data_IF_806635093519
#
_entry.id   IF_806635093519
#
_cell.length_a   1.000
_cell.length_b   1.000
_cell.length_c   1.000
_cell.angle_alpha   90.00
_cell.angle_beta   90.00
_cell.angle_gamma   90.00
#
_symmetry.space_group_name_H-M   'P 1'
#
loop_
_entity.id
_entity.type
_entity.pdbx_description
1 polymer ?
#
# COMPACT_ATOMS: atom_id res chain seq x y z
N UNK A 1 -0.48 16.06 21.38
CA UNK A 1 -0.69 14.56 21.03
C UNK A 1 0.17 13.70 22.55
N UNK A 2 -0.15 13.33 23.30
CA UNK A 2 0.07 13.14 24.20
C UNK A 2 0.69 11.63 24.10
N UNK A 3 1.81 10.93 24.52
CA UNK A 3 2.65 10.03 24.23
C UNK A 3 1.42 8.18 24.54
N UNK A 4 0.47 8.55 24.96
CA UNK A 4 -0.73 8.04 25.48
C UNK A 4 -1.42 7.60 24.16
N UNK A 5 -2.02 8.50 23.29
CA UNK A 5 -2.66 8.61 21.97
C UNK A 5 -1.48 7.94 21.04
N UNK A 6 -0.03 7.91 21.14
CA UNK A 6 0.49 7.41 20.01
C UNK A 6 0.64 6.07 20.43
N UNK A 7 0.81 5.87 21.85
CA UNK A 7 0.46 4.27 22.35
C UNK A 7 -0.60 3.47 21.62
N UNK A 8 -1.66 3.90 21.68
CA UNK A 8 -3.08 3.22 21.38
C UNK A 8 -3.04 3.18 19.99
N UNK A 9 -2.88 4.31 19.16
CA UNK A 9 -2.86 4.56 17.76
C UNK A 9 -1.73 3.75 17.04
N UNK A 10 -0.82 2.83 17.64
CA UNK A 10 0.10 1.96 17.41
C UNK A 10 -0.58 0.51 17.66
N UNK A 11 -1.07 0.60 18.41
CA UNK A 11 -1.52 -0.72 18.52
C UNK A 11 -2.74 -0.87 17.62
N UNK A 12 -3.55 0.04 17.15
CA UNK A 12 -4.69 -0.24 15.86
C UNK A 12 -3.84 -0.86 14.98
N UNK A 13 -3.45 -0.03 14.35
CA UNK A 13 -2.17 -0.39 13.02
C UNK A 13 -2.03 -1.79 13.13
N UNK A 14 -1.33 -2.31 14.41
CA UNK A 14 -0.44 -3.51 14.58
C UNK A 14 -1.99 -4.52 14.66
N UNK A 15 -2.97 -4.14 15.59
CA UNK A 15 -4.58 -5.15 15.46
C UNK A 15 -4.85 -5.34 13.82
N UNK A 16 -4.46 -4.39 13.32
CA UNK A 16 -5.36 -4.45 11.65
C UNK A 16 -4.42 -5.26 11.11
N UNK A 17 -3.12 -5.01 10.76
CA UNK A 17 -1.75 -5.37 10.25
C UNK A 17 -1.93 -7.26 10.29
N UNK A 18 -2.65 -7.34 11.81
CA UNK A 18 -2.65 -9.32 12.47
C UNK A 18 -4.32 -9.47 11.41
N UNK A 19 -4.83 -8.74 11.55
CA UNK A 19 -6.30 -9.14 11.19
C UNK A 19 -5.98 -8.98 9.31
N UNK A 20 -5.34 -8.34 8.40
CA UNK A 20 -4.69 -8.78 7.29
C UNK A 20 -4.40 -9.96 6.91
N UNK A 21 -3.29 -10.08 7.88
CA UNK A 21 -2.50 -11.23 7.35
C UNK A 21 -3.07 -12.35 7.82
N UNK A 22 -4.15 -12.41 8.69
CA UNK A 22 -4.94 -13.67 9.07
C UNK A 22 -6.12 -14.26 7.48
N UNK A 23 -6.34 -13.06 6.88
CA UNK A 23 -6.85 -13.34 5.44
C UNK A 23 -5.64 -13.91 4.48
N UNK A 24 -4.48 -13.54 4.84
CA UNK A 24 -3.75 -14.43 3.43
C UNK A 24 -2.94 -15.36 3.95
N UNK A 25 -2.12 -16.03 2.82
CA UNK A 25 -1.61 -16.95 2.77
C UNK A 25 -0.34 -16.99 3.00
N UNK A 26 0.08 -16.52 4.32
CA UNK A 26 0.94 -16.07 4.54
C UNK A 26 2.13 -17.09 5.24
N UNK A 27 1.84 -18.72 5.15
CA UNK A 27 2.33 -19.80 5.68
C UNK A 27 3.14 -20.41 4.02
N UNK A 28 2.67 -19.73 2.98
CA UNK A 28 2.71 -20.56 1.57
C UNK A 28 4.13 -19.36 1.37
N UNK A 29 3.84 -17.96 0.90
CA UNK A 29 4.22 -16.78 0.54
C UNK A 29 4.94 -15.69 1.53
N UNK A 30 5.45 -14.79 1.55
CA UNK A 30 5.53 -13.62 1.89
C UNK A 30 4.68 -12.81 1.01
N UNK A 31 3.99 -11.58 2.32
CA UNK A 31 2.60 -11.04 1.42
C UNK A 31 3.75 -9.54 1.90
N UNK A 32 3.55 -8.34 1.33
CA UNK A 32 3.48 -6.71 1.39
C UNK A 32 2.42 -6.69 1.67
N UNK A 33 2.42 -5.86 2.62
CA UNK A 33 1.54 -5.58 3.41
C UNK A 33 0.79 -4.14 4.12
N UNK A 34 -0.20 -3.49 3.48
CA UNK A 34 0.02 -1.71 3.81
C UNK A 34 -1.62 -1.82 4.70
N UNK A 35 -1.27 -1.25 5.32
CA UNK A 35 -2.44 -0.47 6.05
C UNK A 35 -2.63 0.36 6.44
N UNK A 36 -4.01 1.48 6.39
CA UNK A 36 -3.62 2.92 6.77
C UNK A 36 -5.16 2.68 7.74
N UNK A 37 -5.10 3.77 8.75
CA UNK A 37 -6.68 3.62 9.60
C UNK A 37 -6.24 5.32 9.96
N UNK A 38 -7.94 5.95 9.48
CA UNK A 38 -8.34 7.26 9.69
C UNK A 38 -8.15 7.61 11.30
N UNK A 39 -7.34 7.93 11.94
CA UNK A 39 -6.99 8.14 13.51
C UNK A 39 -8.49 9.22 13.95
N UNK A 40 -9.23 8.64 15.27
CA UNK A 40 -10.66 9.70 15.85
C UNK A 40 -11.85 9.64 14.76
N UNK A 41 -11.47 8.82 13.76
CA UNK A 41 -12.65 8.83 13.04
C UNK A 41 -13.63 7.59 13.76
N UNK A 42 -15.05 7.78 13.90
CA UNK A 42 -15.91 6.82 14.69
C UNK A 42 -15.97 5.81 14.29
N UNK A 43 -15.70 4.45 15.31
CA UNK A 43 -15.37 3.25 14.65
C UNK A 43 -16.61 2.22 13.90
N UNK A 44 -18.10 3.26 13.61
CA UNK A 44 -19.29 2.76 13.64
C UNK A 44 -19.55 2.82 12.21
N UNK A 45 -18.85 3.42 11.35
CA UNK A 45 -19.28 3.93 10.01
C UNK A 45 -18.57 2.65 9.09
N UNK A 46 -19.21 1.77 8.82
CA UNK A 46 -18.52 1.09 8.02
C UNK A 46 -19.19 1.38 6.46
N UNK A 47 -18.26 0.64 5.66
CA UNK A 47 -17.93 1.01 4.17
C UNK A 47 -19.13 -0.18 3.39
N UNK A 48 -20.38 0.99 3.19
CA UNK A 48 -20.41 -0.06 1.80
C UNK A 48 -20.19 -0.65 0.63
N UNK A 49 -20.81 -1.36 0.17
CA UNK A 49 -20.24 -2.00 -0.95
C UNK A 49 -20.07 -0.73 -2.47
N UNK A 50 -21.11 0.07 -2.35
CA UNK A 50 -20.92 1.19 -3.26
C UNK A 50 -19.87 2.34 -2.87
N UNK A 51 -19.65 2.46 -1.64
CA UNK A 51 -18.52 3.20 -0.78
C UNK A 51 -17.47 3.01 -1.21
N UNK A 52 -17.04 1.52 -1.40
CA UNK A 52 -15.61 0.57 -1.40
C UNK A 52 -15.88 0.41 -2.84
N UNK A 53 -17.03 0.30 -4.32
CA UNK A 53 -16.46 0.65 -5.25
C UNK A 53 -15.96 2.39 -5.93
N UNK A 54 -16.18 2.99 -4.76
CA UNK A 54 -16.16 4.52 -5.53
C UNK A 54 -14.63 5.07 -5.16
N UNK A 55 -13.99 4.65 -3.40
CA UNK A 55 -12.71 4.38 -3.31
C UNK A 55 -11.71 4.00 -4.58
N UNK A 56 -12.23 2.85 -4.71
CA UNK A 56 -11.66 1.95 -5.95
C UNK A 56 -11.46 2.97 -7.17
N UNK A 57 -12.88 3.56 -7.92
CA UNK A 57 -12.56 4.62 -8.79
C UNK A 57 -12.03 5.44 -8.42
N UNK A 58 -12.28 6.36 -7.62
CA UNK A 58 -10.89 7.39 -7.13
C UNK A 58 -9.78 6.92 -7.43
N UNK A 59 -9.10 5.93 -6.67
CA UNK A 59 -7.39 5.68 -6.78
C UNK A 59 -7.21 5.06 -8.25
N UNK A 60 -8.08 4.71 -8.90
CA UNK A 60 -7.99 4.05 -10.48
C UNK A 60 -7.94 5.56 -11.20
N UNK A 61 -8.74 6.35 -10.96
CA UNK A 61 -9.03 7.72 -11.64
C UNK A 61 -7.73 8.28 -11.38
N UNK A 62 -7.18 8.79 -10.54
CA UNK A 62 -6.20 9.82 -10.03
C UNK A 62 -5.21 9.36 -10.01
N UNK A 63 -4.64 8.39 -10.14
CA UNK A 63 -2.82 7.79 -10.05
C UNK A 63 -3.15 6.19 -10.85
N UNK A 64 -2.00 5.85 -11.42
CA UNK A 64 -1.49 4.43 -11.62
C UNK A 64 -1.80 3.65 -10.62
N UNK A 65 -3.07 3.22 -10.23
CA UNK A 65 -3.10 2.26 -9.16
C UNK A 65 -3.63 1.20 -10.02
N UNK A 66 -3.47 -0.25 -9.58
CA UNK A 66 -2.28 -0.13 -8.15
C UNK A 66 -0.66 -0.12 -9.39
N UNK A 67 -0.03 0.71 -8.83
CA UNK A 67 1.14 1.08 -8.65
C UNK A 67 2.12 0.13 -9.26
N UNK A 68 2.18 -1.15 -8.56
CA UNK A 68 3.34 -2.02 -8.88
C UNK A 68 3.83 -2.17 -10.14
N UNK A 69 5.45 -2.55 -10.51
CA UNK A 69 5.82 -2.70 -11.73
C UNK A 69 5.69 -3.31 -12.77
N UNK A 70 4.20 -4.02 -12.44
CA UNK A 70 3.69 -4.90 -13.77
C UNK A 70 2.31 -3.96 -13.26
N UNK A 71 2.09 -3.61 -14.68
CA UNK A 71 0.90 -2.58 -14.69
C UNK A 71 -0.30 -3.78 -15.16
N UNK A 72 -0.36 -4.17 -13.55
CA UNK A 72 -1.94 -4.60 -13.69
C UNK A 72 -3.04 -3.87 -14.84
N UNK A 73 -3.21 -2.64 -14.93
CA UNK A 73 -3.77 -1.93 -16.14
C UNK A 73 -3.78 -2.47 -17.18
N UNK A 74 -2.58 -2.90 -17.38
CA UNK A 74 -2.17 -2.88 -19.28
C UNK A 74 -2.76 -3.84 -19.74
N UNK A 75 -3.09 -5.15 -19.05
CA UNK A 75 -3.66 -6.52 -19.13
C UNK A 75 -5.05 -6.70 -18.76
N UNK A 76 -5.47 -6.09 -17.97
CA UNK A 76 -7.24 -6.63 -16.77
C UNK A 76 -6.49 -7.45 -15.35
N UNK A 77 -7.76 -7.26 -14.74
CA UNK A 77 -8.04 -8.11 -13.62
C UNK A 77 -8.89 -8.71 -13.77
N UNK A 78 -9.11 -10.09 -12.53
CA UNK A 78 -10.13 -10.68 -12.36
C UNK A 78 -10.64 -9.91 -10.71
N UNK A 79 -12.28 -9.47 -11.14
CA UNK A 79 -12.13 -8.70 -9.06
C UNK A 79 -13.20 -10.08 -8.49
N UNK A 80 -12.37 -10.63 -7.93
CA UNK A 80 -13.18 -11.65 -6.76
C UNK A 80 -13.63 -10.68 -5.82
N UNK A 81 -15.02 -10.75 -5.34
CA UNK A 81 -15.49 -10.37 -4.33
C UNK A 81 -15.71 -11.33 -2.78
N UNK A 82 -15.62 -11.10 -1.91
CA UNK A 82 -15.75 -11.91 -0.83
C UNK A 82 -17.35 -11.60 -0.46
N UNK A 83 -17.88 -12.79 0.03
CA UNK A 83 -19.25 -12.72 0.44
C UNK A 83 -19.49 -11.83 1.98
N UNK A 84 -19.18 -11.35 2.63
CA UNK A 84 -18.62 -10.53 3.57
C UNK A 84 -18.82 -8.94 3.13
N UNK A 85 -18.25 -8.54 1.77
CA UNK A 85 -18.29 -7.62 0.88
C UNK A 85 -17.42 -6.88 1.33
N UNK A 86 -15.97 -7.16 2.09
CA UNK A 86 -15.02 -6.51 2.61
C UNK A 86 -13.84 -6.42 2.26
N UNK A 87 -13.59 -7.31 0.80
CA UNK A 87 -11.92 -7.88 0.70
C UNK A 87 -12.58 -7.73 -0.97
N UNK A 88 -12.07 -7.35 -1.50
CA UNK A 88 -11.65 -7.54 -3.27
C UNK A 88 -10.17 -8.04 -3.54
N UNK A 89 -10.46 -9.03 -4.25
CA UNK A 89 -8.99 -9.81 -4.72
C UNK A 89 -8.79 -9.19 -6.30
N UNK A 90 -8.12 -8.50 -6.56
CA UNK A 90 -7.70 -8.58 -7.97
C UNK A 90 -6.60 -9.22 -8.43
N UNK A 91 -6.54 -10.23 -9.51
CA UNK A 91 -5.61 -11.16 -10.02
C UNK A 91 -5.18 -10.81 -11.25
N UNK A 92 -3.76 -11.15 -11.82
CA UNK A 92 -3.31 -10.52 -13.12
C UNK A 92 -3.58 -11.69 -14.12
N UNK A 93 -4.28 -11.28 -15.33
CA UNK A 93 -4.30 -12.75 -16.03
C UNK A 93 -3.53 -13.54 -16.50
N UNK A 94 -2.30 -12.83 -17.04
CA UNK A 94 -1.01 -12.73 -17.44
C UNK A 94 0.01 -14.05 -16.38
N UNK A 95 -0.02 -13.25 -15.69
CA UNK A 95 0.58 -13.30 -13.98
C UNK A 95 -0.24 -13.81 -12.92
N UNK A 96 -0.90 -15.06 -12.20
CA UNK A 96 -1.97 -15.09 -11.55
C UNK A 96 -1.32 -15.31 -10.31
N UNK A 97 -0.01 -15.68 -10.18
CA UNK A 97 0.75 -15.68 -9.00
C UNK A 97 0.54 -14.46 -8.52
N UNK A 98 0.03 -13.40 -8.67
CA UNK A 98 0.00 -11.88 -8.50
C UNK A 98 -1.43 -11.67 -8.33
N UNK A 99 -1.63 -11.42 -6.55
CA UNK A 99 -2.92 -10.83 -6.60
C UNK A 99 -2.80 -9.44 -5.60
N UNK A 100 -3.14 -8.85 -5.84
CA UNK A 100 -3.80 -7.79 -4.60
C UNK A 100 -5.41 -8.09 -3.81
N UNK A 101 -5.16 -8.12 -2.57
CA UNK A 101 -6.15 -8.08 -1.97
C UNK A 101 -6.15 -6.69 -0.89
N UNK A 102 -7.38 -6.28 -1.71
CA UNK A 102 -8.10 -4.87 -0.84
C UNK A 102 -8.87 -5.08 0.58
N UNK A 103 -9.19 -4.74 1.69
CA UNK A 103 -10.00 -5.30 2.52
C UNK A 103 -10.47 -3.56 3.06
N UNK A 104 -11.22 -3.56 2.87
CA UNK A 104 -12.18 -2.24 4.00
C UNK A 104 -12.82 -2.55 5.52
N UNK A 105 -12.44 -1.47 7.20
CA UNK A 105 -13.40 -2.19 7.84
C UNK A 105 -12.57 -3.44 8.50
N UNK A 106 -11.35 -4.21 8.23
CA UNK A 106 -11.03 -5.13 8.84
C UNK A 106 -10.99 -5.12 10.08
N UNK A 107 -10.93 -6.35 10.91
CA UNK A 107 -11.34 -6.16 12.16
C UNK A 107 -12.72 -5.83 13.13
N UNK A 108 -13.50 -5.38 12.14
CA UNK A 108 -14.78 -4.19 12.40
C UNK A 108 -14.43 -3.21 12.78
N UNK A 109 -13.00 -2.42 12.59
CA UNK A 109 -12.91 -0.83 12.56
C UNK A 109 -13.25 -0.12 11.94
N UNK A 110 -13.84 0.83 11.49
CA UNK A 110 -14.32 1.56 10.53
C UNK A 110 -13.01 2.08 10.11
N UNK A 111 -12.97 3.16 8.88
CA UNK A 111 -11.82 3.74 8.26
C UNK A 111 -10.39 2.77 8.39
N UNK A 112 -10.43 1.96 8.57
CA UNK A 112 -9.29 0.87 8.26
C UNK A 112 -9.43 0.34 6.54
N UNK A 113 -8.04 0.76 6.15
CA UNK A 113 -8.07 0.01 4.96
C UNK A 113 -6.60 -0.34 4.52
N UNK A 114 -6.71 -2.07 4.53
CA UNK A 114 -5.44 -2.65 4.45
C UNK A 114 -5.62 -3.15 2.60
N UNK A 115 -4.03 -3.04 2.32
CA UNK A 115 -3.65 -3.96 1.10
C UNK A 115 -2.54 -4.95 1.02
N UNK A 116 -2.93 -5.87 0.65
CA UNK A 116 -2.06 -7.30 0.51
C UNK A 116 -1.78 -7.13 -1.06
N UNK A 117 -0.20 -7.28 -1.30
CA UNK A 117 0.59 -7.75 -2.75
C UNK A 117 1.57 -8.83 -2.60
N UNK A 118 0.87 -9.12 -3.22
CA UNK A 118 1.96 -10.29 -3.45
C UNK A 118 2.62 -10.77 -4.80
N UNK A 119 4.01 -10.34 -4.78
CA UNK A 119 5.08 -10.70 -5.69
C UNK A 119 6.37 -11.43 -5.16
N UNK A 120 5.61 -11.95 -3.95
CA UNK A 120 7.27 -12.92 -3.56
C UNK A 120 6.89 -14.24 -4.27
N UNK A 121 8.13 -14.59 -3.68
CA UNK A 121 8.35 -15.65 -4.36
C UNK A 121 8.70 -15.94 -6.09
N UNK A 122 8.19 -14.91 -6.97
CA UNK A 122 8.23 -14.58 -8.29
C UNK A 122 9.10 -13.54 -8.69
N UNK A 123 10.13 -12.98 -8.79
CA UNK A 123 10.88 -12.21 -9.52
C UNK A 123 10.22 -11.78 -11.22
N UNK A 124 10.04 -10.99 -11.62
CA UNK A 124 9.79 -10.03 -12.62
C UNK A 124 10.26 -10.70 -14.36
N UNK A 125 11.39 -11.44 -13.77
CA UNK A 125 11.54 -12.51 -14.83
C UNK A 125 10.73 -13.47 -14.84
N UNK A 126 10.21 -14.16 -14.02
CA UNK A 126 9.14 -15.02 -13.89
C UNK A 126 9.85 -16.14 -13.04
N UNK A 127 11.17 -15.80 -12.82
CA UNK A 127 12.07 -17.08 -11.69
C UNK A 127 11.37 -17.06 -10.21
N UNK A 128 11.56 -18.24 -9.67
CA UNK A 128 11.39 -18.82 -8.30
C UNK A 128 12.17 -18.44 -7.65
N UNK A 129 12.29 -17.41 -6.17
CA UNK A 129 12.88 -17.43 -5.25
C UNK A 129 12.27 -17.21 -3.97
N UNK A 130 12.00 -18.56 -3.49
CA UNK A 130 11.08 -18.39 -2.06
C UNK A 130 12.02 -17.45 -0.92
N UNK A 131 10.81 -16.41 -0.54
CA UNK A 131 11.09 -15.40 0.76
C UNK A 131 11.57 -14.19 -0.34
N UNK A 132 11.74 -13.95 -1.28
CA UNK A 132 12.17 -12.69 -1.95
C UNK A 132 11.04 -11.73 -1.86
N UNK A 133 11.38 -10.39 -1.31
CA UNK A 133 10.85 -8.95 -1.17
C UNK A 133 11.66 -7.92 -2.02
N UNK A 134 10.80 -7.62 -3.15
CA UNK A 134 11.35 -6.14 -3.77
C UNK A 134 11.03 -5.06 -3.36
N UNK A 135 12.18 -3.95 -3.45
CA UNK A 135 11.68 -2.83 -2.77
C UNK A 135 10.85 -2.28 -3.47
N UNK A 136 10.56 -2.24 -5.28
CA UNK A 136 10.18 -1.36 -5.27
C UNK A 136 8.29 -2.24 -5.23
N UNK A 137 8.26 -3.28 -5.13
CA UNK A 137 7.11 -3.56 -5.01
C UNK A 137 6.00 -3.55 -3.79
N UNK A 138 7.24 -2.97 -2.50
CA UNK A 138 6.69 -2.31 -1.30
C UNK A 138 6.45 -0.49 -1.34
N UNK A 139 7.73 -0.17 -1.56
CA UNK A 139 7.38 1.05 -2.07
C UNK A 139 5.70 1.42 -2.88
N UNK A 140 5.13 0.51 -3.86
CA UNK A 140 3.93 0.32 -4.26
C UNK A 140 3.04 -0.13 -3.85
N UNK A 141 3.00 -0.75 -2.23
CA UNK A 141 2.13 -1.03 -1.89
C UNK A 141 2.03 0.16 -0.26
N UNK A 142 3.01 1.12 -0.07
CA UNK A 142 2.77 2.32 0.37
C UNK A 142 2.09 3.27 -0.61
N UNK A 143 2.17 2.96 -1.57
CA UNK A 143 1.52 4.57 -2.58
C UNK A 143 0.34 3.87 -2.41
N UNK A 144 -0.04 2.84 -3.00
CA UNK A 144 -1.42 2.11 -3.09
C UNK A 144 -2.18 2.06 -1.72
N UNK A 145 -1.52 1.77 -0.55
CA UNK A 145 -2.10 2.09 0.34
C UNK A 145 -2.75 3.47 0.83
N UNK A 146 -1.87 4.46 0.78
CA UNK A 146 -2.32 6.31 0.91
C UNK A 146 -3.13 6.91 -0.06
N UNK A 147 -3.37 6.02 -1.37
CA UNK A 147 -4.31 6.41 -2.34
C UNK A 147 -5.39 6.66 -2.14
N UNK A 148 -5.33 4.82 -1.39
CA UNK A 148 -6.95 4.17 -1.24
C UNK A 148 -7.20 4.89 0.18
N UNK A 149 -6.15 5.50 0.82
CA UNK A 149 -6.82 5.76 2.37
C UNK A 149 -7.21 7.09 1.81
N UNK A 150 -6.25 7.96 1.11
CA UNK A 150 -6.92 9.13 0.77
C UNK A 150 -8.88 9.29 -0.25
N UNK A 151 -8.52 8.17 -0.66
CA UNK A 151 -9.96 8.05 -1.29
C UNK A 151 -10.97 7.49 -0.31
N UNK A 152 -11.09 6.73 0.53
CA UNK A 152 -11.93 6.10 1.54
C UNK A 152 -11.75 7.40 2.58
N UNK A 153 -11.05 8.40 2.73
CA UNK A 153 -11.13 9.55 3.79
C UNK A 153 -11.85 10.81 3.04
N UNK A 154 -11.81 10.93 2.08
CA UNK A 154 -13.20 11.75 0.66
C UNK A 154 -14.44 10.86 0.72
N UNK A 155 -14.67 9.85 1.05
CA UNK A 155 -15.78 9.04 0.85
C UNK A 155 -16.56 9.26 1.88
N UNK A 156 -15.75 8.91 2.95
CA UNK A 156 -15.74 9.65 4.12
C UNK A 156 -16.51 10.84 5.09
N UNK A 157 -16.00 12.03 3.94
CA UNK A 157 -15.72 13.44 4.10
C UNK A 157 -14.91 13.61 5.65
N UNK A 158 -14.01 12.40 5.63
CA UNK A 158 -13.32 12.59 6.80
C UNK A 158 -11.89 13.62 6.64
N UNK A 159 -11.02 14.38 7.07
CA UNK A 159 -10.30 15.20 6.96
C UNK A 159 -9.23 15.35 8.60
N UNK A 160 -8.46 14.72 8.20
CA UNK A 160 -7.63 14.75 9.83
C UNK A 160 -6.35 13.57 9.57
N UNK A 161 -5.81 13.49 10.46
CA UNK A 161 -4.73 12.57 10.91
C UNK A 161 -5.04 11.00 10.15
N UNK A 162 -3.77 10.32 9.14
CA UNK A 162 -4.29 9.13 8.48
C UNK A 162 -3.06 8.35 8.95
N UNK A 163 -2.85 7.72 9.82
CA UNK A 163 -1.89 6.35 10.40
C UNK A 163 -1.45 5.31 9.17
N UNK A 164 -0.23 5.13 8.55
CA UNK A 164 -0.01 4.15 7.57
C UNK A 164 1.02 3.71 8.41
N UNK A 165 1.03 2.07 7.59
CA UNK A 165 1.90 1.00 7.51
C UNK A 165 2.19 0.43 6.35
N UNK A 166 3.66 -0.07 6.27
CA UNK A 166 3.87 -0.98 5.14
C UNK A 166 4.51 -1.91 5.83
N UNK A 167 4.51 -3.29 5.81
CA UNK A 167 5.56 -3.89 6.17
C UNK A 167 5.22 -5.49 5.27
N UNK A 168 6.29 -6.90 6.04
CA UNK A 168 6.07 -8.10 4.64
C UNK A 168 5.52 -8.54 5.94
N UNK A 169 4.51 -9.79 5.44
CA UNK A 169 4.06 -10.66 6.68
C UNK A 169 4.76 -12.01 6.28
N UNK A 170 5.06 -13.10 6.39
CA UNK A 170 5.58 -14.45 6.13
C UNK A 170 5.79 -15.64 7.49
N UNK A 171 5.10 -16.45 7.25
CA UNK A 171 5.19 -17.50 8.61
C UNK A 171 5.45 -18.43 7.86
N UNK A 172 6.17 -19.00 6.56
CA UNK A 172 6.28 -20.35 5.73
C UNK A 172 7.86 -20.67 6.89
N UNK A 173 7.96 -22.25 5.96
CA UNK A 173 9.05 -22.90 6.37
C UNK A 173 10.26 -22.00 6.02
N UNK A 174 11.07 -21.76 6.83
CA UNK A 174 12.53 -20.98 6.64
C UNK A 174 12.33 -19.45 6.10
N UNK A 175 11.86 -19.57 6.97
CA UNK A 175 11.00 -17.47 7.06
C UNK A 175 12.15 -16.41 6.67
N UNK A 176 13.54 -16.63 6.45
CA UNK A 176 14.44 -15.74 5.73
C UNK A 176 14.04 -14.74 4.67
N UNK A 177 13.89 -13.70 4.38
CA UNK A 177 13.41 -12.92 3.91
C UNK A 177 14.85 -12.66 2.93
N UNK A 178 14.77 -12.57 1.66
CA UNK A 178 15.80 -12.41 0.50
C UNK A 178 15.20 -10.62 0.18
N UNK A 179 15.79 -9.81 0.08
CA UNK A 179 15.44 -8.68 0.12
C UNK A 179 16.29 -8.15 -1.67
N UNK A 180 15.31 -7.98 -2.81
CA UNK A 180 15.74 -7.59 -3.48
C UNK A 180 15.61 -6.22 -4.13
N UNK A 181 16.37 -5.32 -5.09
CA UNK A 181 16.37 -3.83 -5.16
C UNK A 181 17.34 -3.64 -6.84
N UNK A 182 16.73 -2.70 -7.84
CA UNK A 182 17.56 -2.95 -8.67
C UNK A 182 18.87 -1.93 -8.46
N UNK A 183 19.80 -2.60 -9.20
CA UNK A 183 21.32 -2.32 -8.88
C UNK A 183 21.31 -0.83 -9.78
N UNK A 184 21.55 0.44 -9.37
CA UNK A 184 21.84 1.86 -9.92
C UNK A 184 22.85 1.66 -11.40
N UNK A 185 23.88 1.33 -11.14
CA UNK A 185 25.30 0.49 -11.75
C UNK A 185 24.58 -0.50 -13.27
N UNK A 186 23.91 -1.59 -13.08
CA UNK A 186 24.07 -2.59 -14.06
C UNK A 186 21.94 -2.38 -14.43
N UNK A 187 21.67 -1.61 -14.00
CA UNK A 187 19.55 -1.80 -13.83
C UNK A 187 19.48 -3.12 -14.03
N UNK A 188 19.70 -3.49 -13.28
CA UNK A 188 19.07 -5.42 -13.28
C UNK A 188 18.87 -5.11 -11.21
N UNK A 189 17.55 -5.95 -11.80
CA UNK A 189 17.13 -6.89 -10.56
C UNK A 189 18.22 -7.95 -10.01
N UNK A 190 18.78 -7.34 -8.82
CA UNK A 190 19.53 -8.20 -7.81
C UNK A 190 19.24 -8.55 -6.20
N UNK A 191 19.81 -10.11 -5.98
CA UNK A 191 19.61 -9.68 -3.86
C UNK A 191 21.13 -8.61 -4.08
N UNK A 192 20.21 -7.66 -2.66
CA UNK A 192 20.93 -6.98 -2.00
C UNK A 192 21.01 -7.49 -0.39
N UNK A 193 20.25 -8.19 0.30
CA UNK A 193 20.58 -8.45 1.52
C UNK A 193 19.77 -10.17 1.54
N UNK A 194 20.33 -11.02 1.50
CA UNK A 194 20.05 -12.49 2.20
C UNK A 194 19.62 -12.80 3.57
N UNK A 195 18.63 -13.89 4.05
CA UNK A 195 18.88 -14.94 5.69
C UNK A 195 17.96 -13.36 6.80
N UNK A 196 17.46 -12.59 5.71
CA UNK A 196 16.43 -11.29 7.28
C UNK A 196 15.25 -12.20 7.64
N UNK A 197 15.50 -12.36 9.13
CA UNK A 197 15.04 -12.95 9.70
C UNK A 197 13.00 -11.94 9.70
N UNK A 198 13.05 -10.61 9.65
CA UNK A 198 11.97 -10.08 9.80
C UNK A 198 11.96 -8.93 9.14
N UNK A 199 11.12 -8.57 8.45
CA UNK A 199 11.35 -6.81 7.71
C UNK A 199 10.30 -6.31 9.37
N UNK A 200 10.93 -5.28 9.16
CA UNK A 200 10.84 -4.22 10.21
C UNK A 200 9.43 -3.47 10.34
N UNK A 201 7.38 -3.37 10.37
CA UNK A 201 7.25 -2.83 9.42
C UNK A 201 7.61 -0.94 9.72
N UNK A 202 7.81 -0.34 9.14
CA UNK A 202 7.84 1.23 8.80
C UNK A 202 6.34 2.01 8.94
N UNK A 203 6.03 2.82 9.69
CA UNK A 203 5.06 3.17 10.17
C UNK A 203 5.27 5.39 9.60
N UNK A 204 4.49 5.82 9.44
CA UNK A 204 3.82 7.67 9.07
C UNK A 204 2.45 7.78 9.29
N UNK A 205 2.52 9.38 9.36
CA UNK A 205 1.21 9.81 10.08
C UNK A 205 1.08 10.80 8.50
N UNK A 206 0.10 10.93 7.56
CA UNK A 206 -0.54 11.64 6.37
C UNK A 206 -1.67 12.63 7.45
N UNK A 207 -1.42 13.77 7.27
CA UNK A 207 -2.44 14.88 7.78
C UNK A 207 -3.22 15.23 6.24
N UNK A 208 -4.17 14.76 5.84
CA UNK A 208 -4.68 14.81 4.76
C UNK A 208 -6.30 16.14 5.05
N UNK A 209 -6.29 17.00 4.44
CA UNK A 209 -6.90 18.53 4.68
C UNK A 209 -7.46 18.21 3.47
N UNK A 210 -9.08 18.81 3.26
CA UNK A 210 -9.71 19.58 2.14
C UNK A 210 -8.59 20.35 1.49
N UNK A 211 -7.66 21.25 1.40
CA UNK A 211 -6.59 22.15 1.05
C UNK A 211 -5.82 21.37 0.64
N UNK A 212 -5.57 20.36 1.22
CA UNK A 212 -3.87 19.17 0.75
C UNK A 212 -3.74 19.29 -0.88
N UNK A 213 -2.65 19.86 -1.01
CA UNK A 213 -2.04 20.03 -2.06
C UNK A 213 -1.41 18.37 -2.88
N UNK A 214 -1.61 18.20 -4.06
CA UNK A 214 -0.48 17.08 -4.83
C UNK A 214 0.93 16.66 -4.18
N UNK A 215 1.45 18.08 -4.20
CA UNK A 215 2.54 17.82 -3.71
C UNK A 215 3.15 17.78 -2.31
N UNK A 216 2.04 17.56 -1.24
CA UNK A 216 2.19 17.54 -0.16
C UNK A 216 2.57 15.87 0.28
N UNK A 217 1.42 15.32 -0.97
CA UNK A 217 1.13 14.05 -0.51
C UNK A 217 2.50 13.25 -1.06
N UNK A 218 3.13 13.63 -2.31
CA UNK A 218 4.26 13.49 -3.21
C UNK A 218 5.21 13.50 -1.97
N UNK A 219 5.43 14.48 -1.53
CA UNK A 219 6.66 14.94 0.08
C UNK A 219 6.32 13.49 0.59
N UNK A 220 5.33 13.18 1.04
CA UNK A 220 4.91 12.13 2.20
C UNK A 220 5.51 10.59 1.94
N UNK A 221 4.55 10.48 0.27
CA UNK A 221 5.28 9.48 -0.40
C UNK A 221 6.68 9.34 -0.43
N UNK A 222 7.68 9.86 -0.92
CA UNK A 222 8.67 9.97 -0.89
C UNK A 222 9.91 9.43 0.07
N UNK A 223 8.94 10.45 1.05
CA UNK A 223 9.49 9.98 2.83
C UNK A 223 9.47 8.88 3.34
N UNK A 224 8.08 8.05 3.44
CA UNK A 224 7.79 7.01 3.13
C UNK A 224 8.09 5.77 2.25
N UNK A 225 8.60 5.96 0.95
CA UNK A 225 9.64 5.28 0.29
C UNK A 225 11.00 5.21 1.57
N UNK A 226 11.69 6.29 1.47
CA UNK A 226 12.70 6.57 1.83
C UNK A 226 12.93 5.98 3.45
N UNK A 227 11.94 5.69 4.20
CA UNK A 227 12.12 4.95 5.74
C UNK A 227 11.93 3.39 4.88
N UNK A 228 11.30 2.88 4.10
CA UNK A 228 10.97 1.57 3.58
C UNK A 228 12.78 0.90 3.16
N UNK A 229 13.29 1.82 1.87
CA UNK A 229 14.76 1.71 1.12
C UNK A 229 15.70 2.22 2.35
N UNK A 230 15.44 2.42 3.29
CA UNK A 230 16.89 2.71 4.37
C UNK A 230 16.58 0.97 4.95
N UNK A 231 15.74 0.38 4.76
CA UNK A 231 15.92 -1.03 5.71
C UNK A 231 16.74 -1.93 4.72
N UNK A 232 16.33 -1.85 3.25
CA UNK A 232 17.47 -2.50 2.29
C UNK A 232 18.77 -1.78 2.04
N UNK A 233 18.81 -0.40 2.57
CA UNK A 233 20.09 -0.05 2.42
C UNK A 233 20.32 0.63 0.80
N UNK A 234 18.87 1.02 0.60
CA UNK A 234 19.36 1.87 -1.00
C UNK A 234 18.99 2.98 -0.75
N UNK A 235 18.54 3.86 -2.23
CA UNK A 235 17.52 4.75 -1.97
C UNK A 235 16.09 4.49 -2.84
N UNK A 236 14.99 4.97 -2.88
CA UNK A 236 13.51 4.80 -3.05
C UNK A 236 13.99 4.88 -5.01
N UNK A 237 13.32 3.81 -5.37
CA UNK A 237 13.43 3.28 -6.67
C UNK A 237 12.04 3.48 -7.59
N UNK A 238 11.00 3.62 -7.15
CA UNK A 238 9.50 3.84 -8.09
C UNK A 238 9.05 5.22 -7.45
N UNK A 239 9.16 5.55 -6.32
CA UNK A 239 8.69 7.26 -5.77
C UNK A 239 9.40 8.08 -6.50
N UNK A 240 10.43 7.71 -7.09
CA UNK A 240 11.59 8.94 -7.46
C UNK A 240 11.68 9.86 -8.86
N UNK A 241 10.86 8.58 -9.66
CA UNK A 241 9.85 8.84 -10.97
C UNK A 241 9.19 10.44 -10.66
N UNK A 242 8.45 10.67 -9.77
CA UNK A 242 7.28 11.26 -10.02
C UNK A 242 7.86 12.25 -8.68
N UNK A 243 9.06 12.17 -8.06
CA UNK A 243 9.62 13.73 -7.70
C UNK A 243 10.62 14.81 -8.19
N UNK A 244 10.50 14.24 -9.68
CA UNK A 244 11.36 15.12 -10.47
C UNK A 244 10.61 16.27 -10.87
N UNK A 245 11.07 17.56 -10.32
CA UNK A 245 10.84 18.42 -10.25
C UNK A 245 10.24 19.63 -11.74
N UNK A 246 10.82 18.67 -12.63
CA UNK A 246 10.76 18.91 -14.15
C UNK A 246 9.24 18.79 -15.02
N UNK A 247 8.93 18.11 -14.07
CA UNK A 247 7.23 17.31 -14.79
C UNK A 247 6.20 18.28 -14.95
N UNK A 248 5.59 18.45 -16.27
CA UNK A 248 4.71 20.25 -16.23
C UNK A 248 3.55 19.61 -16.19
N UNK A 249 3.29 18.45 -15.44
CA UNK A 249 1.57 17.91 -15.37
C UNK A 249 1.43 18.17 -13.86
N UNK A 250 2.25 18.38 -12.84
CA UNK A 250 1.53 18.82 -11.91
C UNK A 250 0.82 20.31 -11.59
N UNK A 251 1.01 20.77 -12.99
CA UNK A 251 0.07 22.28 -13.15
C UNK A 251 -1.42 21.85 -13.25
N UNK A 252 -2.01 20.60 -14.13
CA UNK A 252 -3.52 20.31 -13.78
C UNK A 252 -3.47 19.39 -13.02
N UNK A 253 -4.40 20.14 -12.02
CA UNK A 253 -4.82 19.49 -10.28
C UNK A 253 -6.12 18.54 -10.90
N UNK A 254 -6.20 17.54 -10.77
CA UNK A 254 -6.78 16.32 -10.97
C UNK A 254 -7.41 16.34 -10.04
N UNK A 255 -7.53 16.38 -8.58
CA UNK A 255 -8.01 16.44 -7.46
C UNK A 255 -9.02 17.62 -7.38
N UNK A 256 -8.45 18.69 -7.32
CA UNK A 256 -8.95 20.49 -7.33
C UNK A 256 -10.81 20.34 -8.32
N UNK A 257 -10.82 19.78 -9.35
CA UNK A 257 -11.37 19.81 -9.97
C UNK A 257 -13.06 19.54 -9.39
N UNK A 258 -13.27 17.88 -8.69
CA UNK A 258 -14.47 17.54 -8.60
C UNK A 258 -14.75 18.07 -7.07
N UNK A 259 -13.80 18.01 -5.87
CA UNK A 259 -14.11 18.15 -5.09
C UNK A 259 -14.28 19.53 -4.78
N UNK A 260 -14.16 20.79 -5.20
CA UNK A 260 -14.61 22.21 -4.69
C UNK A 260 -16.04 22.44 -5.45
N UNK A 261 -16.95 21.57 -5.95
CA UNK A 261 -18.12 21.37 -6.52
C UNK A 261 -19.38 20.55 -5.63
N UNK A 262 -18.88 19.81 -4.43
CA UNK A 262 -20.14 19.11 -3.98
C UNK A 262 -19.93 19.83 -2.43
#
# INVERSE_FOLDING_TARGET
MSAEQNAGDDDLLSIAAESAAALLDTERRPWLVGVAHMLNHPLDSEFSAEAVQRVIDIATATTQFPSGPIDFLSKGFEQELNPDHRIITLRGVDFPNLELKIGFGIAGIAGIVAVGLTRSDILADGSQHPGAVVLGDLESVAADTTVLAIGAAIELGYYGPIALQAGVSYDGPGRELTYFAIDEDSARLGPVRSGVDRFTPVRRTLTFRTDSEPREVHGFLYEFASDISRQFGMRPQLVTNLFDEDIPEYGDDPLGHKARQA
#
